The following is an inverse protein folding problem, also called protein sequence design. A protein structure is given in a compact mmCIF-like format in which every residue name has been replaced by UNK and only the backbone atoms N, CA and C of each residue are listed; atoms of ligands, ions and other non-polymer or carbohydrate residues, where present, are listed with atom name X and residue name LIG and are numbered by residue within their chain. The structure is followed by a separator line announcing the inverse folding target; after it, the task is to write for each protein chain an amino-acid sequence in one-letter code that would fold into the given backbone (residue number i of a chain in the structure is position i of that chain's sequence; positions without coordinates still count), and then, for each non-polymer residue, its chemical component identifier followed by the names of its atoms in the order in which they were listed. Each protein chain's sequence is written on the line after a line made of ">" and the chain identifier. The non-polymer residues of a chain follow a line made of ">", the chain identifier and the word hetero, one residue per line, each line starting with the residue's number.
data_IF_499006797039
#
_entry.id   IF_499006797039
#
_cell.length_a   1.000
_cell.length_b   1.000
_cell.length_c   1.000
_cell.angle_alpha   90.00
_cell.angle_beta   90.00
_cell.angle_gamma   90.00
#
_symmetry.space_group_name_H-M   'P 1'
#
loop_
_entity.id
_entity.type
_entity.pdbx_description
1 polymer ?
#
# COMPACT_ATOMS: atom_id res chain seq x y z
N UNK A 1 -17.21 6.35 -0.79
CA UNK A 1 -16.06 7.29 -0.60
C UNK A 1 -15.26 5.94 -0.47
N UNK A 2 -13.66 7.04 -0.67
CA UNK A 2 -12.20 5.83 -0.99
C UNK A 2 -12.08 5.49 0.40
N UNK A 3 -10.86 4.75 0.94
CA UNK A 3 -10.38 4.74 1.80
C UNK A 3 -8.61 4.66 1.71
N UNK A 4 -8.28 5.84 2.25
CA UNK A 4 -6.69 6.34 1.53
C UNK A 4 -6.20 5.36 3.63
N UNK A 5 -4.96 4.94 3.00
CA UNK A 5 -3.83 4.12 3.42
C UNK A 5 -2.37 4.52 2.85
N UNK A 6 -1.83 4.46 4.32
CA UNK A 6 0.14 4.76 3.99
C UNK A 6 0.34 3.11 4.59
N UNK A 7 1.52 3.16 3.71
CA UNK A 7 2.28 2.17 4.40
C UNK A 7 3.65 3.00 4.57
N UNK A 8 4.28 2.23 5.57
CA UNK A 8 5.15 2.98 6.21
C UNK A 8 6.19 1.66 6.33
N UNK A 9 7.81 2.05 5.91
CA UNK A 9 7.82 0.74 5.84
C UNK A 9 9.11 1.10 5.56
N UNK A 10 10.72 0.45 5.92
CA UNK A 10 12.15 0.79 5.41
C UNK A 10 12.56 0.47 4.00
N UNK A 11 11.91 -0.04 3.07
CA UNK A 11 11.89 -0.43 1.79
C UNK A 11 10.63 -0.49 1.00
N UNK A 12 10.41 0.22 -0.46
CA UNK A 12 9.65 0.47 -1.49
C UNK A 12 9.14 -1.18 -1.66
N UNK A 13 7.96 -1.70 -0.97
CA UNK A 13 7.17 -2.76 -1.76
C UNK A 13 7.09 -3.20 -3.16
N UNK A 14 7.77 -3.97 -3.63
CA UNK A 14 8.39 -4.00 -5.04
C UNK A 14 6.94 -4.76 -5.95
N UNK A 15 6.42 -4.99 -6.96
CA UNK A 15 5.54 -5.37 -7.44
C UNK A 15 5.34 -6.79 -7.24
N UNK A 16 6.32 -7.12 -6.98
CA UNK A 16 6.29 -9.23 -6.68
C UNK A 16 5.68 -8.91 -5.65
N UNK A 17 5.60 -8.26 -4.30
CA UNK A 17 5.09 -8.24 -3.32
C UNK A 17 3.77 -8.09 -3.10
N UNK A 18 3.32 -6.92 -4.03
CA UNK A 18 1.69 -6.59 -4.26
C UNK A 18 1.72 -8.43 -4.88
N UNK A 19 2.27 -8.54 -5.60
CA UNK A 19 1.17 -10.00 -6.35
C UNK A 19 1.00 -11.16 -5.95
N UNK A 20 2.89 -11.03 -4.82
CA UNK A 20 2.52 -12.24 -3.93
C UNK A 20 1.43 -12.34 -2.77
N UNK A 21 1.00 -11.25 -2.15
CA UNK A 21 0.16 -10.11 -1.33
C UNK A 21 -1.40 -11.14 -1.82
N UNK A 22 -1.47 -10.43 -2.99
CA UNK A 22 -3.16 -10.54 -3.68
C UNK A 22 -3.25 -11.82 -3.77
N UNK A 23 -2.42 -12.47 -4.63
CA UNK A 23 -2.69 -14.06 -5.41
C UNK A 23 -3.67 -15.30 -4.16
N UNK A 24 -3.01 -15.26 -3.10
CA UNK A 24 -3.86 -15.81 -2.17
C UNK A 24 -5.23 -15.56 -1.49
N UNK A 25 -5.81 -13.68 -1.93
CA UNK A 25 -7.17 -13.29 -1.76
C UNK A 25 -7.99 -13.29 -2.82
N UNK A 26 -7.21 -13.60 -4.17
CA UNK A 26 -8.09 -12.85 -5.16
C UNK A 26 -8.22 -14.29 -6.07
N UNK A 27 -7.01 -15.29 -6.57
CA UNK A 27 -6.73 -16.07 -6.81
C UNK A 27 -5.40 -15.66 -8.02
N UNK A 28 -5.11 -14.74 -8.03
CA UNK A 28 -4.57 -14.10 -9.24
C UNK A 28 -5.25 -12.31 -9.18
N UNK A 29 -4.15 -11.81 -10.29
CA UNK A 29 -4.33 -10.40 -10.57
C UNK A 29 -3.06 -9.85 -10.97
N UNK A 30 -3.30 -9.00 -11.89
CA UNK A 30 -2.56 -8.16 -12.81
C UNK A 30 -2.44 -6.99 -11.95
N UNK A 31 -0.71 -6.18 -11.80
CA UNK A 31 -0.43 -5.32 -11.73
C UNK A 31 -0.45 -4.30 -12.50
N UNK A 32 -1.61 -3.21 -13.23
CA UNK A 32 -1.75 -2.49 -14.12
C UNK A 32 -1.49 -1.06 -14.04
N UNK A 33 -0.40 -0.49 -14.64
CA UNK A 33 0.49 0.74 -14.60
C UNK A 33 -0.53 1.72 -15.71
N UNK A 34 -0.36 3.03 -14.90
CA UNK A 34 -1.29 4.03 -15.30
C UNK A 34 -0.28 5.18 -15.80
N UNK A 35 -0.78 6.27 -16.46
CA UNK A 35 0.22 7.34 -16.59
C UNK A 35 0.34 8.11 -15.49
N UNK A 36 1.40 8.55 -15.07
CA UNK A 36 1.54 9.16 -13.50
C UNK A 36 1.87 8.74 -12.73
N UNK A 37 2.89 7.33 -12.77
CA UNK A 37 3.24 6.63 -12.01
C UNK A 37 1.89 5.44 -10.95
N UNK A 38 0.81 5.75 -10.99
CA UNK A 38 -0.27 5.35 -10.11
C UNK A 38 -0.29 3.88 -11.08
N UNK A 39 -0.32 2.79 -9.95
CA UNK A 39 -0.06 1.57 -10.27
C UNK A 39 -1.43 0.48 -9.72
N UNK A 40 -2.53 -0.09 -10.21
CA UNK A 40 -3.27 -0.54 -9.61
C UNK A 40 -3.16 -2.26 -9.42
N UNK A 41 -3.78 -3.03 -8.51
CA UNK A 41 -3.96 -4.47 -8.77
C UNK A 41 -5.15 -4.23 -9.05
N UNK A 42 -5.58 -5.39 -9.99
CA UNK A 42 -7.50 -5.37 -10.75
C UNK A 42 -7.01 -7.02 -10.21
N UNK A 43 -8.86 -7.56 -9.91
CA UNK A 43 -9.07 -9.03 -9.69
C UNK A 43 -8.92 -9.70 -11.42
N UNK A 44 -9.35 -11.01 -11.54
CA UNK A 44 -10.06 -11.43 -12.63
C UNK A 44 -10.69 -11.05 -13.37
N UNK A 45 -11.33 -10.38 -12.62
CA UNK A 45 -13.21 -9.65 -13.41
C UNK A 45 -12.60 -8.15 -13.97
N UNK A 46 -11.36 -7.46 -13.72
CA UNK A 46 -10.69 -6.25 -14.09
C UNK A 46 -11.01 -5.26 -12.89
N UNK A 47 -11.84 -5.51 -11.95
CA UNK A 47 -12.39 -4.76 -11.07
C UNK A 47 -10.87 -3.88 -10.16
N UNK A 48 -10.59 -2.76 -9.77
CA UNK A 48 -9.68 -2.39 -9.35
C UNK A 48 -9.55 -2.90 -7.39
N UNK A 49 -8.39 -3.19 -7.29
CA UNK A 49 -8.80 -4.29 -5.72
C UNK A 49 -7.92 -2.61 -4.65
N UNK A 50 -6.62 -2.58 -4.77
CA UNK A 50 -5.84 -1.31 -4.45
C UNK A 50 -5.47 -0.59 -4.87
N UNK A 51 -5.09 0.52 -5.20
CA UNK A 51 -3.92 1.61 -5.93
C UNK A 51 -3.21 1.93 -5.07
N UNK A 52 -2.20 2.50 -5.74
CA UNK A 52 -1.30 2.87 -4.98
C UNK A 52 0.02 3.56 -6.13
N UNK A 53 0.85 4.58 -4.58
CA UNK A 53 1.55 5.40 -5.97
C UNK A 53 2.96 5.05 -5.30
N UNK A 54 4.32 5.78 -6.29
CA UNK A 54 5.23 5.06 -5.99
C UNK A 54 5.76 5.85 -4.44
N UNK A 55 6.67 4.93 -4.11
CA UNK A 55 7.28 5.57 -2.72
C UNK A 55 8.03 6.81 -2.45
N UNK A 56 7.66 7.37 -1.65
CA UNK A 56 8.23 8.92 -0.86
C UNK A 56 9.27 8.52 -0.11
N UNK A 57 10.56 8.77 -0.57
CA UNK A 57 11.58 8.30 0.69
C UNK A 57 11.42 9.77 1.37
N UNK A 58 11.59 9.09 2.75
CA UNK A 58 11.36 10.25 4.03
C UNK A 58 12.67 10.42 4.33
N UNK A 59 13.50 11.96 3.70
CA UNK A 59 14.53 12.21 4.39
C UNK A 59 14.73 13.23 5.93
N UNK A 60 13.31 13.49 6.02
CA UNK A 60 13.49 13.76 7.46
C UNK A 60 12.32 13.27 8.51
N UNK A 61 12.55 12.79 9.58
CA UNK A 61 11.59 12.00 10.63
C UNK A 61 10.92 12.81 10.90
N UNK A 62 10.30 13.76 10.99
CA UNK A 62 9.58 15.16 11.57
C UNK A 62 8.25 14.40 11.13
N UNK A 63 8.08 14.01 8.92
CA UNK A 63 7.06 13.71 8.90
C UNK A 63 6.35 12.22 9.60
N UNK A 64 7.35 11.88 9.90
CA UNK A 64 6.83 10.38 10.30
C UNK A 64 6.59 10.12 12.04
N UNK A 65 7.20 10.96 12.28
CA UNK A 65 6.98 11.09 13.85
C UNK A 65 5.65 11.69 14.34
N UNK A 66 5.47 12.58 13.46
CA UNK A 66 4.07 13.55 13.62
C UNK A 66 2.87 12.23 13.36
N UNK A 67 3.16 11.09 12.60
CA UNK A 67 2.11 9.99 12.92
C UNK A 67 1.95 8.83 13.09
N UNK A 68 3.42 8.53 13.54
CA UNK A 68 4.12 7.25 14.69
C UNK A 68 5.00 7.09 15.67
N UNK A 69 5.09 8.52 15.93
CA UNK A 69 5.78 8.64 17.72
C UNK A 69 7.02 8.17 17.48
N UNK A 70 7.75 7.63 18.69
CA UNK A 70 9.29 7.46 19.10
C UNK A 70 10.05 6.34 17.90
N UNK A 71 8.61 5.34 17.45
CA UNK A 71 9.48 4.54 16.72
C UNK A 71 9.71 4.78 14.81
N UNK A 72 9.41 5.98 14.75
CA UNK A 72 9.69 6.23 13.52
C UNK A 72 11.61 6.02 12.58
N UNK A 73 12.12 5.66 13.63
CA UNK A 73 13.80 5.20 13.12
C UNK A 73 14.24 4.72 12.44
N UNK A 74 13.64 3.64 12.10
CA UNK A 74 12.89 2.69 10.87
C UNK A 74 12.86 2.70 9.71
N UNK A 75 11.87 3.88 9.67
CA UNK A 75 10.60 4.04 8.23
C UNK A 75 11.88 4.80 7.49
N UNK A 76 11.71 4.49 5.93
CA UNK A 76 12.50 5.33 5.31
C UNK A 76 11.80 5.45 4.19
N UNK A 77 10.00 4.93 3.71
CA UNK A 77 9.61 5.24 3.15
C UNK A 77 8.25 5.12 2.90
N UNK A 78 7.38 5.66 1.82
CA UNK A 78 5.66 6.01 2.79
C UNK A 78 5.43 5.88 1.31
N UNK A 79 4.10 5.25 1.21
CA UNK A 79 3.14 4.65 -0.01
C UNK A 79 2.03 4.76 0.33
N UNK A 80 1.57 6.06 -0.45
CA UNK A 80 0.45 6.36 -0.43
C UNK A 80 -0.57 5.07 -0.62
N UNK A 81 -1.91 4.59 -0.28
CA UNK A 81 -2.89 3.73 -0.69
C UNK A 81 -4.10 3.82 -1.03
N UNK A 82 -4.79 4.05 -2.03
CA UNK A 82 -6.13 3.90 -2.14
C UNK A 82 -6.96 2.95 -2.10
N UNK A 83 -8.32 3.01 -1.71
CA UNK A 83 -9.29 1.62 -1.82
C UNK A 83 -10.39 2.18 -2.67
N UNK A 84 -10.87 2.07 -3.51
CA UNK A 84 -11.92 2.47 -4.24
C UNK A 84 -12.92 2.38 -3.73
N UNK A 85 -13.53 1.89 -2.46
CA UNK A 85 -14.44 1.80 -1.41
C UNK A 85 -13.97 1.66 0.01
N UNK A 86 -14.94 2.07 0.62
CA UNK A 86 -14.53 2.17 2.18
C UNK A 86 -14.97 1.05 2.91
N UNK A 87 -15.80 0.23 2.20
CA UNK A 87 -15.72 -1.21 2.16
C UNK A 87 -15.56 -2.36 1.36
N UNK A 88 -13.88 -2.02 1.20
CA UNK A 88 -13.22 -2.88 0.34
C UNK A 88 -12.65 -4.06 1.34
N UNK A 89 -13.06 -4.77 1.95
CA UNK A 89 -12.50 -5.79 2.52
C UNK A 89 -11.12 -6.30 2.04
N UNK A 90 -11.11 -6.38 1.21
CA UNK A 90 -10.48 -7.80 -0.03
C UNK A 90 -9.04 -6.52 -0.46
N UNK A 91 -9.23 -5.15 -0.37
CA UNK A 91 -8.06 -4.34 -0.74
C UNK A 91 -7.65 -4.01 0.79
N UNK A 92 -8.20 -3.97 1.39
CA UNK A 92 -7.41 -3.80 2.85
C UNK A 92 -6.80 -4.84 3.50
N UNK A 93 -7.31 -6.57 2.77
CA UNK A 93 -6.55 -7.65 2.98
C UNK A 93 -5.45 -7.17 2.60
N UNK A 94 -5.32 -7.48 1.16
CA UNK A 94 -4.10 -7.09 0.43
C UNK A 94 -2.90 -5.88 1.04
N UNK A 95 -3.29 -4.49 1.23
CA UNK A 95 -2.76 -3.68 1.88
C UNK A 95 -1.94 -4.36 3.11
N UNK A 96 -2.83 -4.77 3.96
CA UNK A 96 -2.11 -5.11 4.91
C UNK A 96 -1.03 -6.75 4.59
N UNK A 97 -1.12 -7.37 3.94
CA UNK A 97 -0.38 -8.56 3.43
C UNK A 97 0.68 -8.05 2.60
N UNK A 98 0.99 -6.69 2.40
CA UNK A 98 2.19 -6.07 1.39
C UNK A 98 2.54 -5.83 2.36
N UNK A 99 2.07 -4.94 3.61
CA UNK A 99 2.30 -4.17 4.93
C UNK A 99 3.43 -5.47 5.54
N UNK A 100 3.04 -6.57 5.73
CA UNK A 100 3.67 -8.01 6.27
C UNK A 100 4.66 -8.31 5.83
N UNK A 101 4.83 -8.43 4.76
CA UNK A 101 5.75 -8.53 3.61
C UNK A 101 6.98 -7.69 3.59
N UNK A 102 6.82 -6.41 3.86
CA UNK A 102 8.00 -5.29 3.77
C UNK A 102 8.20 -4.61 5.30
N UNK A 103 7.42 -6.32 6.62
CA UNK A 103 7.79 -5.16 7.72
C UNK A 103 7.45 -4.16 8.47
N UNK A 104 6.70 -3.34 7.26
CA UNK A 104 6.04 -2.32 7.74
C UNK A 104 4.53 -2.28 8.63
N UNK A 105 4.03 -0.87 8.40
CA UNK A 105 3.34 -0.44 9.55
C UNK A 105 1.97 0.25 8.56
N UNK A 106 0.93 0.35 8.53
CA UNK A 106 -0.36 0.11 8.12
C UNK A 106 -1.10 1.35 8.81
N UNK A 107 -1.41 2.44 8.22
CA UNK A 107 -2.12 3.48 8.91
C UNK A 107 -3.36 3.99 7.81
N UNK A 108 -4.43 4.73 8.43
CA UNK A 108 -5.08 4.62 7.86
C UNK A 108 -5.16 6.29 8.21
N UNK A 109 -5.74 6.77 6.98
CA UNK A 109 -5.99 8.57 7.25
C UNK A 109 -7.51 8.79 7.13
N UNK A 110 -7.88 9.17 8.49
CA UNK A 110 -8.69 10.52 8.47
C UNK A 110 -9.13 11.77 7.24
#
# INVERSE_FOLDING_TARGET
>A
MSRELVILAEGEPSPEDWTAAATPLIGGGDVVRFAGDLRHMVDLEGNTVVSWWPARTLDARREVVAELGEDARTVRVWVDVSLPHTENPIGLQVARAVTARVAGTLIERT
#
